data_IF_903125258044
#
_entry.id   IF_903125258044
#
_cell.length_a   1.000
_cell.length_b   1.000
_cell.length_c   1.000
_cell.angle_alpha   90.00
_cell.angle_beta   90.00
_cell.angle_gamma   90.00
#
_symmetry.space_group_name_H-M   'P 1'
#
loop_
_entity.id
_entity.type
_entity.pdbx_description
1 polymer ?
#
# COMPACT_ATOMS: atom_id res chain seq x y z
N UNK A 1 -6.17 -14.13 -24.75
CA UNK A 1 -5.40 -13.80 -23.36
C UNK A 1 -5.67 -12.97 -22.78
N UNK A 2 -6.54 -12.88 -21.23
CA UNK A 2 -6.87 -11.35 -21.12
C UNK A 2 -5.16 -10.61 -20.27
N UNK A 3 -5.76 -9.18 -20.31
CA UNK A 3 -4.06 -9.06 -20.20
C UNK A 3 -4.41 -8.80 -18.69
N UNK A 4 -3.13 -9.12 -17.84
CA UNK A 4 -3.26 -9.21 -16.58
C UNK A 4 -2.07 -8.33 -15.94
N UNK A 5 -2.35 -7.50 -14.80
CA UNK A 5 -1.50 -6.37 -13.87
C UNK A 5 -1.56 -6.66 -12.78
N UNK A 6 -0.21 -6.59 -12.45
CA UNK A 6 -0.03 -6.52 -10.47
C UNK A 6 -0.15 -5.21 -10.64
N UNK A 7 -0.82 -4.76 -9.50
CA UNK A 7 -1.15 -3.34 -8.84
C UNK A 7 -0.14 -3.57 -7.22
N UNK A 8 1.07 -2.50 -7.38
CA UNK A 8 1.64 -2.81 -6.27
C UNK A 8 1.09 -1.49 -5.56
N UNK A 9 0.29 -1.30 -4.47
CA UNK A 9 -0.11 -0.23 -3.38
C UNK A 9 0.90 -0.59 -1.87
N UNK A 10 1.28 0.74 -1.76
CA UNK A 10 2.05 0.85 -0.27
C UNK A 10 1.16 0.91 0.80
N UNK A 11 -0.56 0.61 0.93
CA UNK A 11 -1.40 1.08 1.86
C UNK A 11 -2.62 0.22 0.86
N UNK A 12 -3.30 -0.37 2.39
CA UNK A 12 -5.06 -0.97 1.83
C UNK A 12 -5.24 0.67 0.88
N UNK A 13 -5.61 -0.02 0.04
CA UNK A 13 -6.47 1.31 -1.34
C UNK A 13 -7.91 0.91 -0.46
N UNK A 14 -8.76 1.07 0.66
CA UNK A 14 -9.86 1.11 0.96
C UNK A 14 -10.15 1.54 2.78
N UNK A 15 -10.64 2.11 3.37
CA UNK A 15 -11.70 2.72 2.94
C UNK A 15 -10.81 3.96 1.69
N UNK A 16 -11.52 4.87 0.94
CA UNK A 16 -10.92 5.84 0.14
C UNK A 16 -11.31 7.01 0.62
N UNK A 17 -10.56 7.08 2.36
CA UNK A 17 -10.53 8.20 3.23
C UNK A 17 -9.53 9.25 2.46
N UNK A 18 -8.49 9.17 2.44
CA UNK A 18 -7.39 9.71 2.24
C UNK A 18 -6.57 9.98 0.66
N UNK A 19 -5.75 10.99 0.66
CA UNK A 19 -5.18 11.45 -0.80
C UNK A 19 -4.98 10.19 -1.66
N UNK A 20 -4.05 9.21 -0.92
CA UNK A 20 -3.39 8.06 -1.37
C UNK A 20 -4.33 7.11 -1.64
N UNK A 21 -5.25 6.38 -0.70
CA UNK A 21 -5.98 6.03 -1.35
C UNK A 21 -7.56 6.29 -1.52
N UNK A 22 -7.51 7.42 -1.93
CA UNK A 22 -8.61 7.52 -3.16
C UNK A 22 -7.85 7.44 -4.41
N UNK A 23 -6.69 7.64 -4.49
CA UNK A 23 -6.25 7.82 -5.55
C UNK A 23 -6.12 6.63 -6.88
N UNK A 24 -5.35 4.99 -5.20
CA UNK A 24 -4.92 4.00 -5.86
C UNK A 24 -6.56 2.97 -5.80
N UNK A 25 -7.58 3.21 -4.79
CA UNK A 25 -8.85 2.68 -5.17
C UNK A 25 -9.43 3.11 -6.47
N UNK A 26 -9.65 4.05 -6.81
CA UNK A 26 -9.94 4.42 -7.96
C UNK A 26 -9.33 4.33 -9.18
N UNK A 27 -8.06 4.19 -9.41
CA UNK A 27 -7.08 3.11 -10.63
C UNK A 27 -7.37 1.89 -10.21
N UNK A 28 -7.67 1.28 -9.86
CA UNK A 28 -7.79 -0.08 -9.32
C UNK A 28 -8.98 -0.87 -9.92
N UNK A 29 -10.19 0.47 -9.52
CA UNK A 29 -11.69 -0.15 -10.18
C UNK A 29 -11.65 -0.33 -11.41
N UNK A 30 -11.51 1.38 -12.13
CA UNK A 30 -11.35 1.69 -13.86
C UNK A 30 -9.95 0.33 -14.16
N UNK A 31 -9.24 0.14 -13.75
CA UNK A 31 -8.29 -0.95 -13.99
C UNK A 31 -9.36 -2.15 -14.36
N UNK A 32 -9.84 -2.61 -13.69
CA UNK A 32 -10.27 -3.96 -13.24
C UNK A 32 -11.76 -3.90 -14.51
N UNK A 33 -12.05 -2.67 -15.24
CA UNK A 33 -12.90 -2.74 -15.93
C UNK A 33 -12.36 -3.52 -17.66
N UNK A 34 -11.37 -3.45 -17.65
CA UNK A 34 -10.08 -3.71 -19.58
C UNK A 34 -9.25 -4.53 -18.52
N UNK A 35 -8.77 -5.31 -17.65
CA UNK A 35 -7.80 -5.51 -17.05
C UNK A 35 -8.31 -6.95 -15.97
N UNK A 36 -7.43 -8.22 -16.01
CA UNK A 36 -7.43 -8.54 -15.22
C UNK A 36 -6.35 -8.13 -13.62
N UNK A 37 -6.67 -7.48 -12.90
CA UNK A 37 -5.87 -7.07 -11.66
C UNK A 37 -5.71 -7.65 -10.34
N UNK A 38 -4.77 -7.98 -10.41
CA UNK A 38 -4.37 -8.40 -9.08
C UNK A 38 -3.57 -7.59 -8.09
N UNK A 39 -4.13 -7.43 -7.11
CA UNK A 39 -3.69 -6.04 -5.88
C UNK A 39 -2.85 -6.81 -4.78
N UNK A 40 -1.68 -6.18 -4.80
CA UNK A 40 -0.63 -6.69 -3.48
C UNK A 40 -0.52 -5.45 -3.18
N UNK A 41 -0.55 -5.26 -1.49
CA UNK A 41 -0.65 -4.08 -0.75
C UNK A 41 0.18 -4.35 0.08
N UNK A 42 0.71 -3.19 1.27
CA UNK A 42 1.15 -3.27 2.82
C UNK A 42 -0.20 -3.16 3.89
N UNK A 43 -0.32 -3.91 4.83
CA UNK A 43 -1.35 -3.52 5.69
C UNK A 43 -0.53 -2.81 6.91
N UNK A 44 -1.33 -1.59 7.37
CA UNK A 44 -0.59 -0.31 8.22
C UNK A 44 -1.11 -1.28 9.82
N UNK A 45 -0.48 -0.90 10.93
CA UNK A 45 -1.03 -1.27 12.00
C UNK A 45 -2.52 -0.35 11.98
N UNK A 46 -3.61 -1.06 12.36
CA UNK A 46 -4.54 -0.29 12.48
C UNK A 46 -5.59 0.10 11.07
N UNK A 47 -5.11 -0.90 9.87
CA UNK A 47 -5.90 -0.82 8.68
C UNK A 47 -6.97 -2.24 9.12
N UNK A 48 -7.82 -2.20 8.64
CA UNK A 48 -9.06 -3.63 8.49
C UNK A 48 -7.88 -4.11 7.38
N UNK A 49 -8.45 -5.63 7.77
CA UNK A 49 -7.88 -6.77 7.03
C UNK A 49 -8.23 -6.18 5.43
N UNK A 50 -7.61 -6.31 4.66
CA UNK A 50 -7.58 -6.81 3.47
C UNK A 50 -9.03 -7.71 2.84
N UNK A 51 -8.95 -8.75 3.29
CA UNK A 51 -9.93 -9.78 3.40
C UNK A 51 -11.15 -9.22 3.64
N UNK A 52 -11.45 -8.42 4.91
CA UNK A 52 -12.42 -7.71 5.48
C UNK A 52 -13.02 -6.30 4.22
N UNK A 53 -12.42 -6.37 3.48
CA UNK A 53 -13.04 -4.86 2.39
C UNK A 53 -13.52 -5.72 1.20
N UNK A 54 -14.34 -4.30 0.62
CA UNK A 54 -15.24 -5.42 -0.92
C UNK A 54 -14.02 -5.44 -1.51
N UNK A 55 -12.76 -5.41 -1.73
CA UNK A 55 -11.73 -5.31 -2.82
C UNK A 55 -11.94 -7.17 -3.31
N UNK A 56 -11.67 -7.90 -2.34
CA UNK A 56 -11.52 -9.38 -2.53
C UNK A 56 -13.41 -9.80 -3.61
N UNK A 57 -14.08 -9.04 -3.72
CA UNK A 57 -15.36 -9.28 -4.11
C UNK A 57 -15.19 -8.68 -5.76
N UNK A 58 -14.10 -7.60 -5.79
CA UNK A 58 -14.13 -6.63 -6.72
C UNK A 58 -13.04 -7.17 -7.97
N UNK A 59 -11.99 -7.87 -7.14
CA UNK A 59 -10.63 -8.62 -7.98
C UNK A 59 -10.62 -9.86 -7.69
N UNK A 60 -9.91 -10.36 -8.78
CA UNK A 60 -9.47 -11.82 -8.83
C UNK A 60 -8.96 -12.41 -7.47
N UNK A 61 -8.01 -11.12 -7.45
CA UNK A 61 -6.52 -12.05 -6.30
C UNK A 61 -6.43 -10.60 -5.54
N UNK A 62 -6.62 -10.53 -4.31
CA UNK A 62 -6.29 -9.51 -3.50
C UNK A 62 -5.69 -10.06 -2.01
N UNK A 63 -4.20 -9.63 -1.63
CA UNK A 63 -3.33 -10.02 -1.41
C UNK A 63 -2.42 -9.31 -0.04
N UNK A 64 -2.53 -9.00 0.86
CA UNK A 64 -1.19 -8.15 1.86
C UNK A 64 -0.11 -8.60 2.70
N UNK A 65 1.05 -7.88 2.66
CA UNK A 65 1.97 -8.07 3.65
C UNK A 65 2.12 -7.43 4.51
N UNK A 66 2.45 -7.41 5.91
CA UNK A 66 2.82 -6.77 7.18
C UNK A 66 3.87 -5.55 6.30
N UNK A 67 2.90 -3.71 6.66
CA UNK A 67 3.78 -2.98 6.33
C UNK A 67 5.66 -3.09 7.45
N UNK A 68 6.31 -2.53 6.57
CA UNK A 68 7.87 -2.33 7.61
C UNK A 68 7.58 -1.22 8.53
N UNK A 69 7.51 -2.31 10.31
CA UNK A 69 7.82 -1.48 11.26
C UNK A 69 8.80 -0.21 11.30
N UNK A 70 8.89 1.16 11.47
CA UNK A 70 9.81 1.75 11.90
C UNK A 70 9.88 2.40 13.07
N UNK A 71 10.80 1.77 14.28
CA UNK A 71 11.02 2.52 15.66
C UNK A 71 11.55 4.02 15.37
N UNK A 72 10.28 4.62 16.15
CA UNK A 72 10.81 5.97 16.65
C UNK A 72 12.31 6.59 17.02
N UNK A 73 12.82 5.72 17.66
CA UNK A 73 14.06 5.67 18.67
C UNK A 73 15.13 5.66 17.49
N UNK A 74 15.07 4.39 16.30
CA UNK A 74 15.49 4.94 15.39
C UNK A 74 15.81 5.66 14.28
N UNK A 75 14.56 6.40 14.21
CA UNK A 75 14.33 7.88 13.46
C UNK A 75 15.37 8.87 14.10
N UNK A 76 15.23 8.79 15.38
CA UNK A 76 16.11 9.95 16.20
C UNK A 76 17.14 10.24 16.06
N UNK A 77 17.91 8.25 16.50
CA UNK A 77 19.18 8.59 15.89
C UNK A 77 19.78 8.29 15.00
N UNK A 78 19.23 7.72 13.66
CA UNK A 78 19.54 8.25 12.48
C UNK A 78 19.33 9.77 12.24
N UNK A 79 18.31 10.13 12.07
CA UNK A 79 18.34 12.27 12.58
C UNK A 79 19.83 12.53 12.92
N UNK A 80 20.12 12.60 14.26
CA UNK A 80 20.94 13.22 14.76
C UNK A 80 22.40 12.72 14.19
N UNK A 81 22.38 11.29 14.12
CA UNK A 81 23.66 10.93 13.09
C UNK A 81 24.11 10.66 12.11
N UNK A 82 23.12 10.84 11.06
CA UNK A 82 23.21 11.33 9.44
C UNK A 82 23.49 12.20 9.07
N UNK A 83 24.53 12.83 8.26
CA UNK A 83 24.24 14.01 7.15
C UNK A 83 23.04 14.15 6.03
N UNK A 84 22.34 13.21 5.92
CA UNK A 84 21.09 12.98 5.13
C UNK A 84 19.87 13.23 5.70
N UNK A 85 18.99 13.97 5.39
CA UNK A 85 17.83 14.04 5.97
C UNK A 85 16.87 12.66 5.91
N UNK A 86 16.20 13.03 6.87
CA UNK A 86 15.30 11.47 7.40
C UNK A 86 14.35 10.89 6.64
N UNK A 87 14.08 12.12 5.19
CA UNK A 87 13.26 11.48 3.82
C UNK A 87 13.87 11.30 3.37
N UNK A 88 15.55 11.14 3.17
CA UNK A 88 16.34 10.96 2.34
C UNK A 88 16.96 9.27 2.91
N UNK A 89 16.77 8.98 4.10
CA UNK A 89 16.72 7.24 4.69
C UNK A 89 15.68 6.86 4.91
N UNK A 90 14.15 7.25 4.18
CA UNK A 90 12.83 7.35 4.74
C UNK A 90 12.73 5.86 3.96
N UNK A 91 13.07 5.20 2.93
CA UNK A 91 13.09 4.35 2.05
C UNK A 91 13.86 2.81 2.45
N UNK A 92 15.56 3.49 2.59
CA UNK A 92 17.08 2.62 3.12
C UNK A 92 16.50 1.52 4.35
N UNK A 93 15.64 2.21 5.29
CA UNK A 93 15.14 1.29 7.08
C UNK A 93 14.04 0.72 6.92
#
# INVERSE_FOLDING_TARGET
MPRRILFLAPQVPYPPHQGTTIRNYNLLINLADDFEVHLLCFQQEGDDPVGNTPLPRLLPVVDSAPAPVRSTSRRVVTTLTSPLPDMALRLAS
#
